data_IF_579962414630
#
_entry.id   IF_579962414630
#
_cell.length_a   1.000
_cell.length_b   1.000
_cell.length_c   1.000
_cell.angle_alpha   90.00
_cell.angle_beta   90.00
_cell.angle_gamma   90.00
#
_symmetry.space_group_name_H-M   'P 1'
#
loop_
_entity.id
_entity.type
_entity.pdbx_description
1 polymer ?
#
# COMPACT_ATOMS: atom_id res chain seq x y z
N UNK A 1 -46.55 17.24 -52.53
CA UNK A 1 -47.76 17.63 -52.03
C UNK A 1 -47.59 17.28 -50.97
N UNK A 2 -48.81 18.08 -49.72
CA UNK A 2 -48.89 18.37 -48.38
C UNK A 2 -47.51 19.12 -47.98
N UNK A 3 -48.17 19.98 -47.83
CA UNK A 3 -47.91 21.09 -46.70
C UNK A 3 -48.46 20.68 -45.26
N UNK A 4 -48.23 21.23 -44.12
CA UNK A 4 -48.77 22.01 -43.23
C UNK A 4 -48.17 21.92 -41.92
N UNK A 5 -48.49 23.67 -41.40
CA UNK A 5 -48.37 23.93 -39.80
C UNK A 5 -47.21 23.66 -38.81
N UNK A 6 -46.58 24.61 -38.81
CA UNK A 6 -46.03 25.45 -37.34
C UNK A 6 -47.18 25.64 -36.08
N UNK A 7 -46.54 25.63 -34.99
CA UNK A 7 -47.38 26.31 -34.30
C UNK A 7 -46.11 26.64 -32.83
N UNK A 8 -45.55 27.53 -32.80
CA UNK A 8 -44.14 28.58 -31.66
C UNK A 8 -44.68 28.12 -30.40
N UNK A 9 -43.84 27.85 -29.41
CA UNK A 9 -43.89 27.73 -27.98
C UNK A 9 -42.62 28.16 -27.66
N UNK A 10 -42.91 29.41 -27.40
CA UNK A 10 -42.38 29.85 -25.79
C UNK A 10 -40.65 29.65 -24.80
N UNK A 11 -40.08 31.23 -25.32
CA UNK A 11 -39.05 31.00 -24.60
C UNK A 11 -39.63 31.26 -22.91
N UNK A 12 -38.71 29.81 -22.23
CA UNK A 12 -38.91 29.98 -20.55
C UNK A 12 -37.68 30.19 -20.36
N UNK A 13 -36.97 31.33 -19.65
CA UNK A 13 -35.91 31.35 -19.14
C UNK A 13 -35.88 31.00 -17.48
N UNK A 14 -35.31 29.69 -17.64
CA UNK A 14 -35.27 28.99 -16.37
C UNK A 14 -33.80 30.13 -15.93
N UNK A 15 -33.70 30.79 -14.81
CA UNK A 15 -32.80 30.71 -14.39
C UNK A 15 -32.56 30.28 -12.87
N UNK A 16 -31.25 29.20 -13.68
CA UNK A 16 -30.48 28.87 -12.89
C UNK A 16 -29.58 29.30 -11.35
N UNK A 17 -30.57 29.07 -10.35
CA UNK A 17 -30.20 29.26 -9.12
C UNK A 17 -29.00 27.75 -8.69
N UNK A 18 -27.70 28.39 -9.17
CA UNK A 18 -26.64 26.88 -8.38
C UNK A 18 -26.83 27.18 -6.96
N UNK A 19 -27.45 26.39 -6.12
CA UNK A 19 -27.17 26.33 -5.02
C UNK A 19 -26.02 25.28 -4.67
N UNK A 20 -24.90 26.03 -4.56
CA UNK A 20 -23.60 25.68 -4.00
C UNK A 20 -23.67 25.09 -2.17
N UNK A 21 -23.73 23.95 -2.76
CA UNK A 21 -23.38 22.97 -1.68
C UNK A 21 -22.07 23.27 -1.15
N UNK A 22 -21.85 24.09 0.50
CA UNK A 22 -20.52 23.75 0.51
C UNK A 22 -19.79 22.43 0.99
N UNK A 23 -18.84 21.65 0.06
CA UNK A 23 -18.71 19.99 0.47
C UNK A 23 -17.44 21.24 1.28
N UNK A 24 -16.99 20.64 2.18
CA UNK A 24 -15.90 20.84 3.28
C UNK A 24 -14.09 20.57 2.80
N UNK A 25 -13.71 20.89 1.62
CA UNK A 25 -12.90 20.48 0.92
C UNK A 25 -11.77 20.98 1.47
N UNK A 26 -11.42 20.62 2.90
CA UNK A 26 -9.86 20.87 3.17
C UNK A 26 -8.91 19.72 2.29
N UNK A 27 -8.55 20.23 1.56
CA UNK A 27 -7.78 19.61 0.57
C UNK A 27 -6.33 19.79 1.68
N UNK A 28 -5.70 18.48 1.90
CA UNK A 28 -4.63 18.46 3.24
C UNK A 28 -4.08 18.23 2.06
N UNK A 29 -2.91 19.11 1.91
CA UNK A 29 -1.53 19.61 1.21
C UNK A 29 -0.98 19.00 1.93
N UNK A 30 -0.46 17.64 1.30
CA UNK A 30 0.79 16.72 2.00
C UNK A 30 2.18 17.41 1.63
N UNK A 31 3.48 17.33 2.57
CA UNK A 31 4.21 18.02 1.90
C UNK A 31 4.95 16.71 1.61
N UNK A 32 5.06 16.83 0.17
CA UNK A 32 6.21 15.33 -0.74
C UNK A 32 7.71 15.77 -0.74
N UNK A 33 8.17 17.04 -0.42
CA UNK A 33 9.00 17.48 -0.80
C UNK A 33 10.31 16.84 0.09
N UNK A 34 10.10 16.15 0.76
CA UNK A 34 10.72 15.23 1.58
C UNK A 34 10.96 13.83 1.39
N UNK A 35 10.05 13.10 0.61
CA UNK A 35 10.15 11.92 -0.30
C UNK A 35 10.80 12.38 -1.42
N UNK A 36 12.62 11.03 -1.35
CA UNK A 36 13.53 11.65 -2.29
C UNK A 36 13.31 10.59 -3.34
N UNK A 37 12.90 9.50 -2.77
CA UNK A 37 12.31 7.78 -3.67
C UNK A 37 11.67 7.09 -3.62
N UNK A 38 11.09 6.80 -3.78
CA UNK A 38 10.10 5.14 -3.98
C UNK A 38 10.20 4.40 -4.69
N UNK A 39 10.17 2.94 -4.62
CA UNK A 39 10.56 2.15 -5.45
C UNK A 39 9.54 0.74 -5.34
N UNK A 40 8.43 0.64 -5.26
CA UNK A 40 7.85 -0.06 -5.99
C UNK A 40 8.57 -1.91 -6.31
N UNK A 41 8.66 -2.77 -5.52
CA UNK A 41 9.15 -4.28 -5.26
C UNK A 41 8.36 -4.93 -6.00
N UNK A 42 7.15 -5.49 -5.32
CA UNK A 42 6.37 -6.64 -5.55
C UNK A 42 5.29 -6.18 -4.75
N UNK A 43 4.08 -6.40 -5.25
CA UNK A 43 2.74 -6.29 -4.50
C UNK A 43 2.49 -4.98 -3.56
N UNK A 44 2.58 -5.31 -1.95
CA UNK A 44 2.94 -4.01 -0.74
C UNK A 44 4.22 -4.00 -0.60
N UNK A 45 5.21 -4.37 -1.34
CA UNK A 45 6.47 -4.33 -0.64
C UNK A 45 7.22 -3.16 -1.45
N UNK A 46 7.64 -2.22 -1.10
CA UNK A 46 8.07 -1.05 -1.06
C UNK A 46 8.68 -0.44 -0.42
N UNK A 47 10.20 0.34 -1.05
CA UNK A 47 11.33 0.89 -0.20
C UNK A 47 11.09 2.70 -0.39
N UNK A 48 11.01 3.21 0.63
CA UNK A 48 10.71 4.87 0.37
C UNK A 48 12.20 5.29 1.29
N UNK A 49 12.65 6.29 0.72
CA UNK A 49 13.07 7.36 1.04
C UNK A 49 12.65 8.33 1.74
N UNK A 50 12.58 8.67 2.46
CA UNK A 50 11.87 10.11 3.37
C UNK A 50 13.12 10.67 4.09
N UNK A 51 13.42 12.17 3.44
CA UNK A 51 14.44 12.72 3.92
C UNK A 51 15.51 12.17 3.80
N UNK A 52 16.68 11.36 5.00
CA UNK A 52 18.00 10.68 5.27
C UNK A 52 17.61 9.61 5.63
N UNK A 53 16.27 8.86 6.02
CA UNK A 53 16.04 7.65 6.12
C UNK A 53 14.98 6.99 5.29
N UNK A 54 15.62 5.53 4.95
CA UNK A 54 14.85 4.59 4.10
C UNK A 54 14.03 3.42 4.97
N UNK A 55 12.90 3.30 4.64
CA UNK A 55 12.12 2.64 5.21
C UNK A 55 11.84 1.39 4.01
N UNK A 56 11.84 -0.27 4.63
CA UNK A 56 11.42 -1.11 3.59
C UNK A 56 9.73 -1.24 4.39
N UNK A 57 8.44 -1.50 3.57
CA UNK A 57 7.62 -1.59 3.74
C UNK A 57 6.88 -2.73 3.36
N UNK A 58 6.48 -3.72 4.46
CA UNK A 58 5.43 -5.18 3.99
C UNK A 58 6.22 -5.91 3.02
N UNK A 59 7.43 -6.73 3.63
CA UNK A 59 8.56 -7.04 2.91
C UNK A 59 7.65 -8.76 2.86
N UNK A 60 7.20 -8.97 1.48
CA UNK A 60 7.11 -10.17 1.25
C UNK A 60 8.38 -11.28 0.23
N UNK A 61 9.16 -12.18 0.55
CA UNK A 61 10.20 -12.47 0.00
C UNK A 61 10.33 -13.71 -0.96
N UNK A 62 9.01 -14.44 -0.68
CA UNK A 62 9.08 -15.51 -1.37
C UNK A 62 9.24 -15.86 -2.74
N UNK A 63 10.14 -16.51 -3.41
CA UNK A 63 10.30 -17.26 -4.50
C UNK A 63 8.52 -17.24 -5.10
N UNK A 64 8.94 -16.99 -6.52
CA UNK A 64 7.52 -17.42 -7.14
C UNK A 64 6.94 -18.71 -6.80
N UNK A 65 5.35 -18.21 -7.03
CA UNK A 65 4.11 -19.75 -6.67
C UNK A 65 5.03 -20.93 -5.49
N UNK A 66 5.98 -19.94 -4.44
CA UNK A 66 6.03 -20.76 -3.58
C UNK A 66 5.05 -21.03 -2.56
N UNK A 67 3.60 -20.27 -2.21
CA UNK A 67 2.98 -20.54 -1.03
C UNK A 67 1.86 -20.95 -2.31
N UNK A 68 0.64 -21.97 -1.42
CA UNK A 68 -0.52 -21.64 -2.30
C UNK A 68 -1.02 -20.74 -2.46
N UNK A 69 -2.25 -20.40 -2.82
CA UNK A 69 -2.85 -19.75 -3.47
C UNK A 69 -4.08 -18.98 -1.83
N UNK A 70 -4.19 -18.64 -1.35
CA UNK A 70 -5.51 -17.71 -0.15
C UNK A 70 -6.90 -18.66 -0.27
N UNK A 71 -7.51 -20.12 0.30
CA UNK A 71 -8.38 -20.49 0.49
C UNK A 71 -9.66 -19.64 0.42
N UNK A 72 -10.52 -20.04 -0.46
CA UNK A 72 -11.62 -19.40 -0.58
C UNK A 72 -11.76 -17.66 -1.21
N UNK A 73 -10.61 -17.09 -1.81
CA UNK A 73 -10.68 -16.06 -2.20
C UNK A 73 -10.49 -16.03 -4.01
N UNK A 74 -10.58 -15.03 -4.65
CA UNK A 74 -10.40 -14.60 -6.60
C UNK A 74 -9.17 -15.74 -6.60
N UNK A 75 -9.27 -16.26 -7.73
CA UNK A 75 -8.12 -17.16 -8.14
C UNK A 75 -7.38 -18.04 -7.04
N UNK A 76 -7.98 -18.19 -5.92
CA UNK A 76 -7.10 -19.37 -5.37
C UNK A 76 -6.49 -20.57 -5.41
N UNK A 77 -6.56 -20.76 -7.09
CA UNK A 77 -5.75 -21.98 -7.45
C UNK A 77 -4.63 -21.65 -8.24
N UNK A 78 -4.28 -20.06 -7.72
CA UNK A 78 -3.26 -19.58 -8.44
C UNK A 78 -1.83 -19.27 -7.48
N UNK A 79 -0.84 -20.26 -6.87
CA UNK A 79 0.48 -20.26 -6.35
C UNK A 79 0.80 -18.75 -6.37
N UNK A 80 1.37 -18.17 -4.90
CA UNK A 80 1.32 -17.09 -4.80
C UNK A 80 3.11 -16.83 -3.84
N UNK A 81 4.10 -16.00 -4.73
CA UNK A 81 3.62 -14.92 -5.12
C UNK A 81 3.31 -15.16 -6.81
N UNK A 82 2.94 -14.15 -7.30
CA UNK A 82 2.30 -14.89 -9.06
C UNK A 82 3.54 -14.25 -9.79
N UNK A 83 4.56 -13.47 -9.17
CA UNK A 83 5.57 -13.11 -10.22
C UNK A 83 7.25 -13.17 -9.38
N UNK A 84 7.99 -13.13 -9.93
CA UNK A 84 9.41 -13.33 -8.81
C UNK A 84 9.49 -11.57 -8.61
N UNK A 85 10.51 -11.65 -7.72
CA UNK A 85 11.18 -10.30 -7.48
C UNK A 85 12.26 -9.89 -8.55
N UNK A 86 12.10 -8.53 -8.66
CA UNK A 86 12.65 -7.53 -9.67
C UNK A 86 14.11 -7.67 -9.29
N UNK A 87 14.42 -8.16 -7.84
CA UNK A 87 16.24 -7.93 -7.69
C UNK A 87 16.09 -8.93 -6.44
N UNK A 88 17.49 -9.26 -5.64
CA UNK A 88 17.29 -9.87 -4.92
C UNK A 88 16.94 -9.91 -3.28
N UNK A 89 16.51 -10.42 -2.31
CA UNK A 89 16.54 -9.55 -1.10
C UNK A 89 17.71 -9.06 -0.60
N UNK A 90 19.10 -9.45 -0.78
CA UNK A 90 19.92 -8.98 0.02
C UNK A 90 20.36 -7.37 -0.71
N UNK A 91 19.98 -7.10 -1.88
CA UNK A 91 19.83 -5.56 -2.68
C UNK A 91 19.22 -4.98 -2.13
N UNK A 92 17.79 -5.46 -1.81
CA UNK A 92 16.60 -4.84 -1.50
C UNK A 92 16.73 -4.34 0.21
N UNK A 93 17.53 -5.13 0.58
CA UNK A 93 17.41 -4.47 1.95
C UNK A 93 18.89 -3.42 2.33
N UNK A 94 19.61 -3.74 1.41
CA UNK A 94 21.17 -2.63 1.28
C UNK A 94 20.55 -0.79 1.36
N UNK A 95 20.77 -0.14 2.58
CA UNK A 95 20.50 1.26 2.83
C UNK A 95 19.36 1.29 3.58
N UNK A 96 18.41 -0.17 3.74
CA UNK A 96 17.20 -0.01 4.87
C UNK A 96 17.89 0.21 5.93
N UNK A 97 16.84 1.46 7.09
CA UNK A 97 17.44 1.71 7.85
C UNK A 97 16.41 0.89 9.50
N UNK A 98 15.15 0.98 8.53
CA UNK A 98 14.02 0.48 9.32
C UNK A 98 12.92 -0.42 8.28
N UNK A 99 12.06 -1.27 9.35
CA UNK A 99 11.46 -1.84 8.16
C UNK A 99 9.86 -1.81 9.02
N UNK A 100 8.49 -1.31 8.26
CA UNK A 100 7.28 -1.23 9.17
C UNK A 100 6.71 -2.34 8.18
N UNK A 101 5.71 -3.04 9.04
CA UNK A 101 4.95 -4.49 9.03
C UNK A 101 3.41 -3.29 9.24
N UNK A 102 2.82 -3.16 8.22
CA UNK A 102 1.58 -2.37 8.41
C UNK A 102 0.45 -4.09 9.17
N UNK A 103 0.46 -4.98 9.02
CA UNK A 103 -0.39 -5.94 9.33
C UNK A 103 0.77 -7.16 9.08
N UNK A 104 0.37 -8.31 9.67
CA UNK A 104 0.93 -9.97 10.08
C UNK A 104 0.55 -10.60 9.05
N UNK A 105 -0.31 -10.87 7.85
CA UNK A 105 -0.65 -11.42 6.90
C UNK A 105 0.60 -11.68 5.65
N UNK A 106 0.43 -13.01 5.35
CA UNK A 106 1.41 -13.57 4.33
C UNK A 106 1.82 -12.95 3.37
N UNK A 107 1.17 -12.21 2.54
CA UNK A 107 1.00 -11.29 1.38
C UNK A 107 2.28 -9.50 1.57
N UNK A 108 2.11 -9.68 2.91
CA UNK A 108 2.67 -8.37 3.61
C UNK A 108 3.93 -8.40 4.57
N UNK A 109 4.20 -10.15 4.78
CA UNK A 109 5.28 -10.80 6.31
C UNK A 109 5.12 -12.10 5.97
N UNK A 110 6.44 -12.36 5.40
CA UNK A 110 6.40 -13.93 5.36
C UNK A 110 7.43 -14.61 5.79
N UNK A 111 8.07 -15.93 5.80
CA UNK A 111 8.60 -16.65 6.13
C UNK A 111 10.14 -16.47 5.70
N UNK A 112 10.35 -15.73 4.44
CA UNK A 112 11.41 -15.65 3.57
C UNK A 112 11.82 -14.43 4.06
N UNK A 113 11.05 -13.44 4.08
CA UNK A 113 11.32 -12.22 4.56
C UNK A 113 11.88 -12.10 6.18
N UNK A 114 11.03 -12.70 7.12
CA UNK A 114 11.23 -13.42 8.64
C UNK A 114 12.86 -13.61 8.71
N UNK A 115 12.99 -14.82 7.58
CA UNK A 115 14.53 -15.54 7.85
C UNK A 115 15.92 -14.36 7.16
N UNK A 116 15.24 -14.02 6.63
CA UNK A 116 16.15 -12.50 5.44
C UNK A 116 16.84 -11.44 6.20
N UNK A 117 15.54 -10.90 7.05
CA UNK A 117 15.75 -9.72 7.91
C UNK A 117 16.49 -9.52 9.02
N UNK A 118 17.76 -9.13 9.32
CA UNK A 118 17.98 -8.93 10.62
C UNK A 118 17.52 -8.61 11.78
N UNK A 119 17.62 -9.89 12.72
CA UNK A 119 17.04 -9.80 14.13
C UNK A 119 17.00 -8.32 14.69
N UNK A 120 17.90 -7.69 14.55
CA UNK A 120 18.49 -6.37 15.49
C UNK A 120 17.81 -5.17 14.66
N UNK A 121 16.94 -5.49 13.45
CA UNK A 121 17.07 -4.46 12.37
C UNK A 121 15.79 -3.60 13.34
N UNK A 122 15.42 -2.40 13.30
CA UNK A 122 14.33 -1.79 13.88
C UNK A 122 13.00 -1.96 12.99
N UNK A 123 11.80 -2.57 13.83
CA UNK A 123 10.52 -2.78 13.33
C UNK A 123 9.53 -1.96 13.60
N UNK A 124 8.62 -1.26 12.90
CA UNK A 124 7.59 -0.72 13.44
C UNK A 124 6.43 -1.43 12.67
N UNK A 125 5.57 -1.34 13.74
CA UNK A 125 3.78 -2.16 13.85
C UNK A 125 2.81 -1.37 14.11
N UNK A 126 1.48 -1.97 13.47
CA UNK A 126 0.64 -1.07 13.95
C UNK A 126 -0.32 -1.20 15.25
N UNK A 127 0.12 -2.53 15.94
CA UNK A 127 -0.45 -2.55 17.77
C UNK A 127 0.59 -3.80 18.38
N UNK A 128 -0.06 -3.66 19.54
CA UNK A 128 1.14 -4.95 20.17
C UNK A 128 0.81 -6.73 20.10
N UNK A 129 -0.45 -6.41 19.30
CA UNK A 129 -0.51 -8.22 18.78
C UNK A 129 0.59 -8.48 17.75
N UNK A 130 0.48 -7.66 16.59
CA UNK A 130 1.81 -7.88 15.70
C UNK A 130 3.21 -8.09 16.52
N UNK A 131 3.24 -6.62 17.17
CA UNK A 131 4.93 -6.94 18.03
C UNK A 131 4.64 -7.74 18.65
N UNK A 132 4.16 -8.67 19.66
CA UNK A 132 4.37 -9.98 19.72
C UNK A 132 4.90 -11.07 19.30
N UNK A 133 3.41 -11.07 17.77
CA UNK A 133 4.03 -11.86 17.19
C UNK A 133 5.41 -11.90 16.34
N UNK A 134 5.80 -10.73 15.75
CA UNK A 134 7.18 -10.32 15.11
C UNK A 134 8.37 -10.86 16.19
N UNK A 135 8.16 -10.25 17.77
CA UNK A 135 9.01 -10.45 18.90
C UNK A 135 9.27 -12.05 18.91
N UNK A 136 7.84 -12.88 18.64
CA UNK A 136 8.01 -14.07 18.96
C UNK A 136 8.84 -15.07 17.54
N UNK A 137 9.52 -14.62 16.83
CA UNK A 137 10.32 -15.00 15.40
C UNK A 137 11.75 -14.59 15.57
N UNK A 138 11.75 -13.97 16.33
CA UNK A 138 13.35 -13.41 17.21
C UNK A 138 13.67 -11.59 16.75
N UNK A 139 12.85 -11.21 16.47
CA UNK A 139 13.11 -9.40 16.12
C UNK A 139 13.23 -9.37 17.47
N UNK A 140 14.14 -8.31 17.59
CA UNK A 140 14.77 -7.76 19.19
C UNK A 140 13.77 -6.46 19.30
N UNK A 141 13.96 -5.45 18.15
CA UNK A 141 13.83 -3.85 18.20
C UNK A 141 12.62 -3.93 17.39
N UNK A 142 11.10 -4.32 18.11
CA UNK A 142 9.52 -4.02 17.64
C UNK A 142 9.27 -2.93 18.50
N UNK A 143 8.52 -2.00 17.41
CA UNK A 143 8.08 -0.54 18.13
C UNK A 143 6.78 -0.67 17.76
N UNK A 144 5.68 -0.34 18.57
CA UNK A 144 4.08 0.25 18.08
C UNK A 144 4.19 1.66 17.50
N UNK A 145 3.39 1.77 16.60
CA UNK A 145 3.19 3.25 15.96
C UNK A 145 2.42 3.84 16.95
N UNK A 146 2.76 4.68 18.04
CA UNK A 146 1.99 5.51 18.40
C UNK A 146 1.37 6.87 17.90
N UNK A 147 0.16 7.23 17.89
CA UNK A 147 0.52 8.64 17.68
C UNK A 147 1.04 9.62 17.79
#
# INVERSE_FOLDING_TARGET
>A
MNKILSSSVIALSLAMASVHLYANDKVVQRDTSKVTHIQEIRNATIKVTYADTTFLIDPMFAKKGFYEGFPDTHRSYLRNPLVDLPIKPETILEGVDAVIVTHTHLDHWDDAAQATIPKNMPLFVQNKEDQKIIQSQGFKDVRVLTQ
#
